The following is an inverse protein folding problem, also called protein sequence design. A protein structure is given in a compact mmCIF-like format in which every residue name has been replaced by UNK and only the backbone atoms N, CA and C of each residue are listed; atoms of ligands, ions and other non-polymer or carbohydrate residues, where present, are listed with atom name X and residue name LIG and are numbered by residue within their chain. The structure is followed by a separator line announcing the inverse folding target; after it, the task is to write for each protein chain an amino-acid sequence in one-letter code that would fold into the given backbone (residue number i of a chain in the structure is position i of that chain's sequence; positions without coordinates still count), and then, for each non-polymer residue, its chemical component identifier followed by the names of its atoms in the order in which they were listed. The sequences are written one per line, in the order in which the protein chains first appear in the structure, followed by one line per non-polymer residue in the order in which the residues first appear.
data_IF_222153829443
#
_entry.id   IF_222153829443
#
_cell.length_a   1.000
_cell.length_b   1.000
_cell.length_c   1.000
_cell.angle_alpha   90.00
_cell.angle_beta   90.00
_cell.angle_gamma   90.00
#
_symmetry.space_group_name_H-M   'P 1'
#
loop_
_entity.id
_entity.type
_entity.pdbx_description
1 polymer ?
#
# COMPACT_ATOMS: atom_id res chain seq x y z
N UNK A 1 -1.77 -16.60 18.81
CA UNK A 1 -2.16 -16.53 17.50
C UNK A 1 -0.49 -16.86 16.74
N UNK A 2 0.23 -16.96 15.65
CA UNK A 2 1.14 -16.77 15.29
C UNK A 2 0.98 -16.34 13.00
N UNK A 3 2.12 -16.22 12.72
CA UNK A 3 1.81 -16.19 10.98
C UNK A 3 2.34 -17.69 10.69
N UNK A 4 2.10 -18.56 10.95
CA UNK A 4 2.16 -19.95 10.74
C UNK A 4 0.57 -20.05 10.70
N UNK A 5 -0.01 -20.11 11.49
CA UNK A 5 -1.51 -19.98 11.65
C UNK A 5 -2.27 -19.28 10.71
N UNK A 6 -1.98 -18.09 10.73
CA UNK A 6 -2.65 -17.01 9.78
C UNK A 6 -2.28 -17.55 8.12
N UNK A 7 -0.63 -18.11 7.57
CA UNK A 7 -0.57 -18.71 6.25
C UNK A 7 -0.79 -19.99 6.70
N UNK A 8 -1.50 -20.79 7.28
CA UNK A 8 -2.45 -22.31 7.02
C UNK A 8 -3.46 -21.99 7.04
N UNK A 9 -4.38 -21.09 7.41
CA UNK A 9 -5.35 -20.29 7.34
C UNK A 9 -5.56 -19.91 6.08
N UNK A 10 -4.56 -18.97 5.22
CA UNK A 10 -4.38 -18.43 3.84
C UNK A 10 -4.34 -19.69 3.01
N UNK A 11 -4.11 -20.55 3.17
CA UNK A 11 -3.18 -21.73 2.29
C UNK A 11 -4.37 -22.76 2.20
N UNK A 12 -5.70 -22.75 3.12
CA UNK A 12 -6.77 -23.55 3.38
C UNK A 12 -7.69 -23.23 2.00
N UNK A 13 -7.47 -22.01 1.77
CA UNK A 13 -7.87 -21.47 0.53
C UNK A 13 -7.73 -21.52 -1.14
N UNK A 14 -6.79 -22.04 -1.10
CA UNK A 14 -5.58 -22.53 -2.21
C UNK A 14 -6.38 -22.93 -3.29
N UNK A 15 -6.47 -21.97 -4.39
CA UNK A 15 -7.28 -22.58 -5.80
C UNK A 15 -6.31 -22.43 -7.09
N UNK A 16 -5.82 -23.98 -7.20
CA UNK A 16 -4.91 -23.88 -8.25
C UNK A 16 -5.03 -23.57 -9.61
N UNK A 17 -6.34 -23.49 -10.11
CA UNK A 17 -7.10 -23.66 -11.39
C UNK A 17 -7.04 -21.23 -11.32
N UNK A 18 -6.82 -20.98 -10.67
CA UNK A 18 -7.19 -19.31 -10.42
C UNK A 18 -5.09 -18.75 -10.22
N UNK A 19 -4.24 -19.76 -9.74
CA UNK A 19 -2.79 -19.10 -10.11
C UNK A 19 -2.09 -18.63 -10.96
N UNK A 20 -2.65 -19.38 -12.54
CA UNK A 20 -2.08 -18.73 -14.07
C UNK A 20 -3.01 -16.99 -13.79
N UNK A 21 -4.07 -17.28 -14.05
CA UNK A 21 -5.05 -15.91 -14.00
C UNK A 21 -4.18 -14.72 -12.87
N UNK A 22 -3.89 -15.32 -11.85
CA UNK A 22 -3.77 -14.52 -10.82
C UNK A 22 -2.12 -13.91 -11.36
N UNK A 23 -0.96 -14.59 -11.79
CA UNK A 23 0.38 -14.21 -12.02
C UNK A 23 -0.09 -13.74 -13.16
N UNK A 24 -0.53 -13.92 -14.31
CA UNK A 24 -1.11 -13.01 -15.47
C UNK A 24 -1.42 -11.02 -15.22
N UNK A 25 -2.61 -11.78 -14.37
CA UNK A 25 -3.50 -10.21 -13.74
C UNK A 25 -2.44 -9.71 -13.07
N UNK A 26 -1.36 -9.99 -12.12
CA UNK A 26 -0.28 -9.39 -11.38
C UNK A 26 1.40 -8.92 -12.38
N UNK A 27 0.82 -9.55 -13.26
CA UNK A 27 2.51 -9.48 -14.13
C UNK A 27 3.49 -9.95 -13.61
N UNK A 28 3.72 -11.35 -13.08
CA UNK A 28 4.73 -12.10 -12.41
C UNK A 28 5.67 -12.28 -13.16
N UNK A 29 5.27 -12.83 -14.28
CA UNK A 29 6.43 -13.20 -15.33
C UNK A 29 7.92 -12.31 -14.98
N UNK A 30 8.80 -12.77 -16.13
CA UNK A 30 10.02 -12.36 -15.39
C UNK A 30 10.46 -11.12 -16.63
N UNK A 31 10.73 -10.07 -15.51
CA UNK A 31 10.92 -8.45 -16.62
C UNK A 31 10.09 -7.66 -15.61
N UNK A 32 8.45 -8.17 -15.41
CA UNK A 32 7.19 -7.21 -15.23
C UNK A 32 7.87 -7.20 -13.46
N UNK A 33 6.36 -5.95 -13.32
CA UNK A 33 6.43 -5.60 -12.08
C UNK A 33 6.46 -6.46 -10.57
N UNK A 34 5.80 -7.56 -10.67
CA UNK A 34 5.53 -8.50 -9.71
C UNK A 34 6.35 -9.47 -10.10
N UNK A 35 7.58 -9.61 -10.46
CA UNK A 35 8.25 -11.12 -11.08
C UNK A 35 8.64 -11.52 -9.70
N UNK A 36 8.63 -12.88 -9.77
CA UNK A 36 8.57 -13.57 -8.48
C UNK A 36 7.51 -13.82 -7.05
N UNK A 37 6.50 -13.31 -7.77
CA UNK A 37 5.17 -13.38 -7.07
C UNK A 37 4.88 -14.46 -6.78
N UNK A 38 4.30 -15.26 -5.75
CA UNK A 38 3.43 -16.62 -6.17
C UNK A 38 2.66 -16.59 -5.35
N UNK A 39 1.31 -17.11 -6.06
CA UNK A 39 0.27 -16.98 -5.84
C UNK A 39 -0.47 -18.77 -5.03
N UNK A 40 -1.38 -18.69 -4.07
CA UNK A 40 -1.69 -19.58 -3.33
C UNK A 40 -3.36 -19.49 -4.62
N UNK A 41 -4.20 -18.90 -4.51
CA UNK A 41 -5.52 -18.96 -5.73
C UNK A 41 -6.32 -18.45 -4.78
N UNK A 42 -6.47 -18.04 -3.52
CA UNK A 42 -7.10 -16.96 -2.61
C UNK A 42 -7.60 -16.12 -3.46
N UNK A 43 -8.91 -15.88 -2.96
CA UNK A 43 -9.40 -14.60 -3.29
C UNK A 43 -9.41 -13.13 -2.33
N UNK A 44 -9.16 -12.19 -2.36
CA UNK A 44 -9.48 -10.63 -1.85
C UNK A 44 -10.27 -10.86 -0.93
N UNK A 45 -11.69 -11.00 -0.80
CA UNK A 45 -12.75 -11.55 0.36
C UNK A 45 -12.30 -12.90 1.40
N UNK A 46 -11.53 -13.67 1.05
CA UNK A 46 -11.33 -14.58 1.61
C UNK A 46 -9.67 -14.11 2.26
N UNK A 47 -8.50 -13.59 1.69
CA UNK A 47 -7.92 -12.76 2.60
C UNK A 47 -8.20 -11.98 3.67
N UNK A 48 -9.25 -11.30 3.01
CA UNK A 48 -9.82 -10.41 4.01
C UNK A 48 -9.99 -10.81 5.64
N UNK A 49 -10.84 -12.15 5.35
CA UNK A 49 -11.35 -12.75 6.57
C UNK A 49 -10.58 -13.20 6.99
N UNK A 50 -9.31 -13.94 6.89
CA UNK A 50 -8.15 -14.53 7.36
C UNK A 50 -7.55 -13.06 8.10
N UNK A 51 -7.33 -12.07 7.60
CA UNK A 51 -6.97 -10.84 8.16
C UNK A 51 -7.48 -10.50 9.55
N UNK A 52 -8.91 -10.43 9.25
CA UNK A 52 -9.64 -9.67 10.23
C UNK A 52 -9.44 -11.26 11.74
N UNK A 53 -9.22 -12.20 11.28
CA UNK A 53 -9.36 -13.28 12.43
C UNK A 53 -7.79 -13.09 12.96
N UNK A 54 -6.90 -12.66 12.36
CA UNK A 54 -5.57 -12.64 12.56
C UNK A 54 -5.25 -11.03 13.04
N UNK A 55 -5.93 -10.26 13.13
CA UNK A 55 -5.90 -8.74 13.68
C UNK A 55 -5.13 -8.48 15.01
N UNK A 56 -4.97 -9.29 15.80
CA UNK A 56 -4.25 -9.34 16.69
C UNK A 56 -2.81 -9.64 16.89
N UNK A 57 -2.37 -10.06 15.78
CA UNK A 57 -1.10 -10.66 15.47
C UNK A 57 0.15 -9.47 16.01
N UNK A 58 0.98 -10.15 17.10
CA UNK A 58 2.23 -8.99 16.84
C UNK A 58 2.97 -8.56 15.88
N UNK A 59 3.80 -7.18 16.11
CA UNK A 59 4.50 -6.70 14.84
C UNK A 59 5.27 -7.75 14.22
N UNK A 60 5.84 -8.24 14.87
CA UNK A 60 7.29 -9.45 14.45
C UNK A 60 6.41 -10.80 13.92
N UNK A 61 5.47 -10.87 14.05
CA UNK A 61 4.63 -12.07 13.07
C UNK A 61 3.95 -11.70 12.23
N UNK A 62 3.58 -10.17 11.89
CA UNK A 62 2.80 -10.00 10.79
C UNK A 62 4.30 -9.14 9.88
N UNK A 63 6.06 -9.38 10.13
CA UNK A 63 6.56 -9.43 9.38
C UNK A 63 7.14 -10.69 8.83
N UNK A 64 6.94 -11.51 9.72
CA UNK A 64 7.35 -12.97 8.81
C UNK A 64 6.13 -13.33 7.43
N UNK A 65 4.71 -12.90 8.02
CA UNK A 65 4.00 -12.81 6.88
C UNK A 65 4.20 -11.71 5.60
N UNK A 66 4.80 -10.28 5.81
CA UNK A 66 5.51 -9.43 4.96
C UNK A 66 6.69 -10.24 4.40
N UNK A 67 6.83 -11.30 4.66
CA UNK A 67 8.53 -11.93 4.16
C UNK A 67 8.02 -13.29 3.49
N UNK A 68 6.96 -13.53 3.37
CA UNK A 68 6.40 -14.85 2.53
C UNK A 68 6.45 -14.46 1.21
N UNK A 69 6.88 -15.65 0.34
CA UNK A 69 6.65 -15.80 -1.16
C UNK A 69 5.86 -15.70 -1.98
N UNK A 70 4.33 -15.56 -0.71
CA UNK A 70 2.98 -16.31 -1.38
C UNK A 70 2.64 -14.50 -0.85
N UNK A 71 1.99 -14.06 -2.47
CA UNK A 71 1.29 -12.66 -2.30
C UNK A 71 -0.11 -12.25 -1.36
N UNK A 72 -0.84 -13.31 -1.38
CA UNK A 72 -1.57 -13.18 -0.08
C UNK A 72 -1.58 -13.25 0.84
N UNK A 73 -0.55 -13.97 1.65
CA UNK A 73 0.16 -13.42 2.91
C UNK A 73 0.77 -11.84 2.95
N UNK A 74 1.55 -11.37 1.90
CA UNK A 74 1.53 -9.99 1.95
C UNK A 74 0.41 -8.82 2.51
N UNK A 75 -0.50 -9.35 1.27
CA UNK A 75 -1.43 -8.61 1.17
C UNK A 75 -2.48 -8.40 2.76
N UNK A 76 -2.30 -9.93 2.86
CA UNK A 76 -2.97 -10.16 4.55
C UNK A 76 -2.12 -9.24 5.71
N UNK A 77 -0.78 -9.39 5.51
CA UNK A 77 0.02 -8.43 6.35
C UNK A 77 -0.54 -6.84 6.64
N UNK A 78 -0.46 -6.59 5.31
CA UNK A 78 -1.31 -5.26 4.67
C UNK A 78 -2.67 -5.11 5.43
N UNK A 79 -3.38 -6.05 5.23
CA UNK A 79 -4.51 -5.58 6.01
C UNK A 79 -4.92 -5.95 7.51
N UNK A 80 -3.80 -6.51 8.37
CA UNK A 80 -3.67 -6.83 9.64
C UNK A 80 -3.41 -5.28 9.96
N UNK A 81 -2.44 -4.60 9.39
CA UNK A 81 -1.31 -3.24 9.87
C UNK A 81 -2.82 -2.64 9.54
N UNK A 82 -3.43 -2.79 8.95
CA UNK A 82 -4.81 -1.02 8.81
C UNK A 82 -5.65 -1.53 9.78
N UNK A 83 -5.95 -3.04 10.33
CA UNK A 83 -6.92 -3.12 11.55
C UNK A 83 -6.03 -2.63 12.33
N UNK A 84 -5.35 -2.68 12.53
CA UNK A 84 -4.23 -2.35 13.57
C UNK A 84 -4.38 -0.86 13.76
N UNK A 85 -3.87 0.42 13.21
CA UNK A 85 -4.08 1.69 13.11
C UNK A 85 -5.33 2.21 13.24
N UNK A 86 -6.47 1.79 12.15
CA UNK A 86 -7.54 1.87 12.95
C UNK A 86 -7.71 1.47 14.43
N UNK A 87 -7.30 0.55 15.06
CA UNK A 87 -7.99 0.20 16.04
C UNK A 87 -6.95 0.97 17.35
N UNK A 88 -5.79 1.48 16.88
CA UNK A 88 -5.05 2.21 17.41
C UNK A 88 -5.76 3.74 17.63
N UNK A 89 -5.46 4.15 19.28
CA UNK A 89 -6.24 5.32 19.86
C UNK A 89 -4.97 6.06 20.20
N UNK A 90 -3.53 5.33 20.15
CA UNK A 90 -2.89 6.81 20.64
C UNK A 90 -2.14 6.98 19.29
N UNK A 91 -1.46 7.84 18.90
CA UNK A 91 -0.60 8.87 18.35
C UNK A 91 0.40 8.07 18.45
N UNK A 92 1.21 7.43 19.45
CA UNK A 92 1.69 6.57 19.71
C UNK A 92 2.11 5.16 19.09
N UNK A 93 1.38 4.98 19.51
CA UNK A 93 0.63 3.42 18.70
C UNK A 93 0.71 3.36 17.01
N UNK A 94 0.09 4.67 16.40
CA UNK A 94 0.15 4.46 15.05
C UNK A 94 1.20 4.83 14.70
N UNK A 95 2.04 5.49 15.47
CA UNK A 95 3.63 6.22 14.90
C UNK A 95 4.41 4.59 14.61
N UNK A 96 4.10 3.83 15.72
CA UNK A 96 5.06 2.27 15.39
C UNK A 96 4.72 1.49 14.27
N UNK A 97 3.10 1.82 14.00
CA UNK A 97 2.55 1.06 12.81
C UNK A 97 2.98 1.56 11.76
N UNK A 98 2.86 2.70 11.61
CA UNK A 98 3.42 3.62 10.53
C UNK A 98 4.96 3.24 10.26
N UNK A 99 5.51 3.93 10.99
CA UNK A 99 7.40 3.50 11.09
C UNK A 99 7.68 1.82 10.73
N UNK A 100 7.18 1.19 11.11
CA UNK A 100 6.75 -0.79 10.56
C UNK A 100 6.58 -0.89 9.52
N UNK A 101 5.63 0.15 8.80
CA UNK A 101 4.88 0.18 7.72
C UNK A 101 5.79 0.39 6.51
N UNK A 102 6.78 1.81 6.59
CA UNK A 102 7.56 2.41 6.23
C UNK A 102 8.25 1.61 6.38
N UNK A 103 9.07 0.63 6.70
CA UNK A 103 9.88 -0.33 6.87
C UNK A 103 9.95 -1.28 6.10
N UNK A 104 8.71 -2.05 5.60
CA UNK A 104 8.14 -3.04 4.65
C UNK A 104 7.98 -2.01 3.60
N UNK A 105 7.93 -1.00 3.24
CA UNK A 105 7.98 -0.42 2.24
C UNK A 105 9.57 -0.46 1.51
N UNK A 106 10.68 -0.05 2.69
CA UNK A 106 11.69 0.12 1.98
C UNK A 106 12.62 -0.91 1.65
N UNK A 107 11.73 -2.47 2.55
CA UNK A 107 12.65 -3.54 2.61
C UNK A 107 11.89 -4.20 1.28
N UNK A 108 11.16 -3.41 0.11
CA UNK A 108 10.45 -4.27 -0.81
C UNK A 108 9.08 -5.46 -0.47
N UNK A 109 8.96 -5.18 0.27
CA UNK A 109 7.98 -6.47 0.65
C UNK A 109 6.25 -5.36 0.56
N UNK A 110 6.34 -4.42 0.09
CA UNK A 110 5.30 -3.90 -0.07
C UNK A 110 4.99 -3.23 -1.39
N UNK A 111 5.02 -4.65 -2.64
CA UNK A 111 5.82 -4.80 -3.87
C UNK A 111 4.66 -5.23 -4.70
N UNK A 112 3.61 -4.80 -4.34
CA UNK A 112 2.55 -4.84 -5.61
C UNK A 112 1.77 -3.93 -5.64
N UNK A 113 0.42 -3.57 -6.66
CA UNK A 113 -0.12 -2.56 -6.98
C UNK A 113 -0.92 -2.56 -5.62
N UNK A 114 -1.99 -3.57 -5.22
CA UNK A 114 -3.39 -4.15 -4.43
C UNK A 114 -2.73 -4.10 -3.16
N UNK A 115 -1.41 -4.11 -3.12
CA UNK A 115 -0.64 -4.29 -1.40
C UNK A 115 -0.71 -2.32 -1.44
N UNK A 116 -0.10 -2.05 -2.00
CA UNK A 116 0.03 -0.46 -1.84
C UNK A 116 -1.01 0.32 -1.51
N UNK A 117 -2.32 0.04 -3.11
CA UNK A 117 -3.32 0.32 -2.78
C UNK A 117 -4.39 0.72 -1.57
N UNK A 118 -4.12 -0.90 -0.90
CA UNK A 118 -5.11 -1.29 0.12
C UNK A 118 -4.65 -0.85 1.33
N UNK A 119 -2.68 -0.44 1.66
CA UNK A 119 -2.47 -0.37 3.00
C UNK A 119 -2.10 1.02 2.83
N UNK A 120 -1.70 2.13 1.77
CA UNK A 120 -1.22 3.24 2.04
C UNK A 120 -1.90 4.44 1.91
N UNK A 121 -3.79 4.71 1.82
CA UNK A 121 -4.65 5.25 2.00
C UNK A 121 -4.95 5.37 3.94
N UNK A 122 -4.44 4.39 4.35
CA UNK A 122 -5.10 3.99 5.87
C UNK A 122 -3.60 4.62 6.40
N UNK A 123 -2.28 4.57 6.40
CA UNK A 123 -1.24 4.66 6.66
C UNK A 123 -0.77 5.99 6.42
N UNK A 124 -1.66 6.93 5.51
CA UNK A 124 -1.37 7.96 4.80
C UNK A 124 -2.45 8.88 6.13
N UNK A 125 -2.87 8.42 7.12
CA UNK A 125 -3.68 9.28 8.09
C UNK A 125 -2.75 9.82 8.87
N UNK A 126 -1.85 9.40 9.36
CA UNK A 126 -0.76 9.50 10.54
C UNK A 126 0.06 10.77 9.83
N UNK A 127 0.45 11.08 8.74
CA UNK A 127 0.17 11.94 8.00
C UNK A 127 -0.17 13.72 8.31
N UNK A 128 -1.61 13.44 8.68
CA UNK A 128 -2.09 14.74 9.58
C UNK A 128 -1.76 14.65 10.81
N UNK A 129 -1.05 14.09 11.58
CA UNK A 129 -0.50 13.89 13.41
C UNK A 129 0.63 14.77 13.64
N UNK A 130 0.92 15.96 12.52
CA UNK A 130 1.47 17.07 13.20
C UNK A 130 3.02 17.42 12.61
N UNK A 131 3.16 16.32 11.70
CA UNK A 131 4.61 17.00 11.45
C UNK A 131 4.65 16.94 9.88
N UNK A 132 5.34 17.79 9.12
CA UNK A 132 5.34 18.31 7.71
C UNK A 132 5.42 17.17 7.01
N UNK A 133 4.63 16.63 6.06
CA UNK A 133 4.75 15.67 5.41
C UNK A 133 5.60 15.23 4.36
N UNK A 134 5.90 16.57 3.90
CA UNK A 134 7.10 16.83 2.22
C UNK A 134 8.10 16.02 2.33
N UNK A 135 9.18 16.29 3.44
CA UNK A 135 10.06 15.74 3.29
C UNK A 135 10.05 14.05 2.90
N UNK A 136 9.49 13.06 3.95
CA UNK A 136 8.99 11.67 3.57
C UNK A 136 8.46 11.42 2.00
N UNK A 137 7.92 12.19 2.04
CA UNK A 137 6.71 12.47 0.41
C UNK A 137 8.12 12.25 -0.71
N UNK A 138 8.67 13.23 -0.50
CA UNK A 138 9.68 13.80 -1.60
C UNK A 138 11.07 12.57 -1.80
N UNK A 139 10.93 12.24 -0.61
CA UNK A 139 12.21 11.50 -0.02
C UNK A 139 11.81 9.43 -1.03
N UNK A 140 10.37 9.85 -0.69
CA UNK A 140 9.64 8.42 -1.43
C UNK A 140 9.17 8.50 -2.93
N UNK A 141 8.85 9.77 -3.45
CA UNK A 141 8.96 9.82 -5.37
C UNK A 141 10.47 10.19 -5.31
N UNK A 142 11.86 10.15 -4.72
CA UNK A 142 12.60 10.16 -5.21
C UNK A 142 13.43 8.38 -5.37
N UNK A 143 12.88 7.22 -5.42
CA UNK A 143 13.06 6.66 -4.95
C UNK A 143 13.11 5.86 -6.36
N UNK A 144 14.36 4.72 -6.75
CA UNK A 144 14.57 4.23 -7.68
C UNK A 144 13.52 2.67 -7.52
N UNK A 145 13.18 2.77 -6.50
CA UNK A 145 12.03 1.89 -6.47
C UNK A 145 10.53 1.95 -6.90
N UNK A 146 9.86 1.68 -7.81
CA UNK A 146 8.50 1.42 -8.23
C UNK A 146 7.49 1.61 -7.13
N UNK A 147 7.91 1.16 -6.06
CA UNK A 147 6.82 0.62 -5.30
C UNK A 147 6.72 2.01 -4.00
N UNK A 148 7.82 2.51 -3.49
CA UNK A 148 8.49 3.87 -2.81
C UNK A 148 7.83 4.82 -3.36
N UNK A 149 7.71 5.31 -5.19
CA UNK A 149 7.30 5.73 -5.49
C UNK A 149 5.81 5.97 -5.42
N UNK A 150 5.31 4.98 -6.28
CA UNK A 150 3.41 4.26 -5.85
C UNK A 150 3.15 5.40 -4.24
N UNK A 151 4.10 4.94 -3.06
CA UNK A 151 3.40 4.70 -2.01
C UNK A 151 3.61 6.45 -1.66
N UNK A 152 4.28 6.93 -2.23
CA UNK A 152 4.68 8.27 -2.00
C UNK A 152 3.41 9.17 -2.20
N UNK A 153 2.68 8.90 -3.50
CA UNK A 153 1.89 9.57 -3.60
C UNK A 153 0.54 9.41 -3.65
N UNK A 154 0.10 7.79 -3.04
CA UNK A 154 -1.22 7.09 -2.44
C UNK A 154 -0.76 7.34 -0.84
N UNK A 155 -0.29 8.06 -0.22
CA UNK A 155 -0.03 8.44 0.86
C UNK A 155 -0.76 9.54 1.10
N UNK A 156 -0.54 10.17 0.14
CA UNK A 156 -1.49 11.56 0.08
C UNK A 156 -3.29 11.59 0.12
N UNK A 157 -3.83 10.51 0.17
CA UNK A 157 -5.16 10.47 -0.28
C UNK A 157 -5.66 10.69 0.94
N UNK A 158 -4.93 10.25 1.98
CA UNK A 158 -5.45 10.86 3.34
C UNK A 158 -5.28 12.05 3.50
N UNK A 159 -4.31 13.00 3.14
CA UNK A 159 -4.44 15.00 3.20
C UNK A 159 -5.27 15.37 2.58
N UNK A 160 -5.79 14.70 0.95
CA UNK A 160 -7.10 15.03 0.21
C UNK A 160 -8.19 15.12 1.27
N UNK A 161 -8.39 13.78 1.59
CA UNK A 161 -9.55 13.74 2.13
C UNK A 161 -9.60 14.56 3.37
N UNK A 162 -9.09 15.35 4.10
CA UNK A 162 -9.22 15.96 5.42
C UNK A 162 -8.79 17.72 4.87
N UNK A 163 -8.42 17.68 3.30
CA UNK A 163 -8.74 19.44 2.71
C UNK A 163 -7.16 20.13 2.54
N UNK A 164 -5.97 18.90 2.78
CA UNK A 164 -4.44 19.94 2.50
C UNK A 164 -4.23 19.20 1.24
N UNK A 165 -4.21 19.79 0.25
CA UNK A 165 -4.43 19.23 -1.46
C UNK A 165 -2.40 19.72 -2.03
N UNK A 166 -1.98 20.67 -1.37
CA UNK A 166 -1.14 20.98 -1.86
C UNK A 166 0.17 19.84 -1.67
N UNK A 167 0.39 18.64 -0.95
CA UNK A 167 1.31 17.78 -0.80
C UNK A 167 1.19 16.83 -2.22
N UNK A 168 -0.30 16.78 -2.50
CA UNK A 168 -0.95 15.98 -3.64
C UNK A 168 -0.68 16.61 -5.05
N UNK A 169 -0.39 17.79 -5.20
CA UNK A 169 0.00 18.52 -5.95
C UNK A 169 1.71 18.61 -6.64
N UNK A 170 2.63 18.97 -5.48
CA UNK A 170 3.96 18.39 -5.36
C UNK A 170 4.45 17.38 -5.89
N UNK A 171 4.02 16.15 -5.13
CA UNK A 171 4.74 14.66 -5.42
C UNK A 171 3.82 14.65 -7.16
N UNK A 172 2.71 15.06 -7.82
CA UNK A 172 2.23 14.77 -8.82
C UNK A 172 2.99 15.23 -9.79
N UNK A 173 3.63 16.49 -9.66
CA UNK A 173 4.56 17.53 -10.45
C UNK A 173 5.86 16.63 -10.53
N UNK A 174 6.31 15.70 -9.07
CA UNK A 174 7.62 15.24 -9.85
C UNK A 174 7.78 13.96 -9.47
N UNK A 175 6.45 13.07 -10.16
CA UNK A 175 6.40 12.25 -10.58
C UNK A 175 5.37 11.95 -12.02
N UNK A 176 5.14 13.32 -12.18
CA UNK A 176 4.88 13.50 -13.83
C UNK A 176 5.78 12.62 -15.11
N UNK A 177 6.43 13.16 -15.14
CA UNK A 177 7.72 11.88 -16.05
C UNK A 177 8.17 10.69 -15.85
N UNK A 178 7.52 10.16 -14.82
CA UNK A 178 7.60 8.57 -14.42
C UNK A 178 7.95 7.34 -15.52
N UNK A 179 8.70 6.84 -15.78
CA UNK A 179 8.66 6.02 -17.07
C UNK A 179 7.74 4.63 -16.55
N UNK A 180 6.90 4.73 -15.21
CA UNK A 180 6.52 3.03 -15.20
C UNK A 180 4.18 3.99 -15.16
N UNK A 181 3.74 2.66 -16.28
CA UNK A 181 2.26 3.51 -15.94
C UNK A 181 1.52 3.13 -14.61
N UNK A 182 1.57 2.61 -14.07
CA UNK A 182 1.63 2.26 -12.30
C UNK A 182 1.96 3.70 -11.41
N UNK A 183 2.78 4.33 -11.72
CA UNK A 183 2.99 5.54 -11.21
C UNK A 183 1.88 6.62 -12.06
N UNK A 184 1.66 6.65 -13.53
CA UNK A 184 0.42 7.17 -14.04
C UNK A 184 -1.07 7.56 -13.59
N UNK A 185 -0.94 5.62 -13.55
CA UNK A 185 -2.27 5.36 -12.74
C UNK A 185 -2.12 5.98 -11.47
N UNK A 186 -1.42 6.09 -10.42
CA UNK A 186 -2.05 6.15 -9.05
C UNK A 186 -1.82 8.34 -9.32
N UNK A 187 -1.09 8.84 -9.93
CA UNK A 187 -0.73 10.15 -10.43
C UNK A 187 -2.28 10.32 -10.60
N UNK A 188 -2.75 9.96 -11.66
CA UNK A 188 -4.15 10.35 -12.12
C UNK A 188 -5.52 10.12 -10.86
N UNK A 189 -5.17 8.70 -10.25
CA UNK A 189 -6.36 8.10 -8.93
C UNK A 189 -6.15 10.03 -8.15
N UNK A 190 -4.72 9.74 -7.81
CA UNK A 190 -5.31 11.19 -6.99
C UNK A 190 -5.15 12.30 -7.04
N UNK A 191 -4.98 12.89 -8.31
CA UNK A 191 -5.52 13.80 -9.32
C UNK A 191 -6.93 14.20 -9.30
N UNK A 192 -7.72 13.18 -9.70
CA UNK A 192 -9.20 13.25 -9.42
C UNK A 192 -9.94 13.12 -8.30
N UNK A 193 -8.92 12.18 -6.96
CA UNK A 193 -9.84 12.42 -5.99
C UNK A 193 -9.24 14.17 -5.33
N UNK A 194 -8.14 14.87 -5.63
CA UNK A 194 -8.30 16.20 -5.56
C UNK A 194 -9.52 16.96 -6.20
N UNK A 195 -9.29 16.82 -7.33
CA UNK A 195 -10.22 17.91 -8.62
C UNK A 195 -12.09 17.19 -7.92
N UNK A 196 -12.41 16.58 -6.81
CA UNK A 196 -13.33 16.35 -6.17
C UNK A 196 -13.34 17.24 -4.82
N UNK A 197 -12.67 17.69 -4.71
CA UNK A 197 -12.01 18.69 -3.44
C UNK A 197 -12.39 20.10 -4.26
N UNK A 198 -11.12 20.47 -5.15
CA UNK A 198 -10.94 21.41 -5.21
C UNK A 198 -10.87 21.82 -7.06
N UNK A 199 -12.06 21.50 -7.93
CA UNK A 199 -11.92 21.63 -9.52
C UNK A 199 -11.22 22.71 -9.86
N UNK A 200 -10.86 24.04 -9.04
CA UNK A 200 -10.48 25.03 -10.06
C UNK A 200 -8.79 24.71 -9.83
N UNK A 201 -8.27 23.97 -8.39
CA UNK A 201 -6.83 23.70 -8.54
C UNK A 201 -6.27 22.59 -9.20
N UNK A 202 -7.27 21.34 -9.79
CA UNK A 202 -6.89 20.85 -10.60
C UNK A 202 -6.41 21.46 -11.81
N UNK A 203 -7.34 21.89 -12.49
CA UNK A 203 -7.21 22.91 -13.81
C UNK A 203 -6.06 23.49 -13.97
N UNK A 204 -5.63 24.05 -12.68
CA UNK A 204 -4.21 25.19 -12.66
C UNK A 204 -2.64 24.00 -12.40
N UNK A 205 -3.08 22.81 -11.96
CA UNK A 205 -2.60 21.64 -12.50
C UNK A 205 -2.16 21.51 -13.65
N UNK A 206 -2.95 21.43 -14.18
CA UNK A 206 -3.65 20.86 -16.05
C UNK A 206 -2.98 21.90 -17.15
N UNK A 207 -2.86 22.78 -16.66
CA UNK A 207 -2.77 24.07 -17.41
C UNK A 207 -1.06 24.94 -17.44
#
# INVERSE_FOLDING_TARGET
MSARVALDDLKSFSNKARVSDLARFYRSAPGEYGEGDIFLGGSVPQTRSVAKKHQNLGLQEVEKLFTSPFHEARLCAAIILNLQFKAAKKTQDRKKIFDFYLKQVRAERVNNWDIVDVSAPWMGVYLNEGKDPMPLLIKLAKSKSLWQRRVSIILTFALIRDGYLEPTIAISKALLKDDQDLIHKAVGWMLRELGKKDVMLLRKFLT
#
